data_IF_759051085439
#
_entry.id   IF_759051085439
#
_cell.length_a   1.000
_cell.length_b   1.000
_cell.length_c   1.000
_cell.angle_alpha   90.00
_cell.angle_beta   90.00
_cell.angle_gamma   90.00
#
_symmetry.space_group_name_H-M   'P 1'
#
loop_
_entity.id
_entity.type
_entity.pdbx_description
1 polymer ?
#
# COMPACT_ATOMS: atom_id res chain seq x y z
N UNK A 1 -1.61 6.23 -19.71
CA UNK A 1 -1.78 6.29 -18.59
C UNK A 1 -0.92 6.98 -17.93
N UNK A 2 -1.04 8.01 -17.26
CA UNK A 2 0.07 8.85 -16.56
C UNK A 2 -0.09 8.72 -15.31
N UNK A 3 0.66 7.50 -14.51
CA UNK A 3 0.68 7.41 -12.93
C UNK A 3 2.05 8.24 -12.35
N UNK A 4 1.30 9.40 -10.82
CA UNK A 4 1.79 9.84 -10.67
C UNK A 4 2.39 8.97 -9.06
N UNK A 5 3.31 8.84 -8.65
CA UNK A 5 3.83 8.15 -6.94
C UNK A 5 5.17 9.20 -6.26
N UNK A 6 4.81 9.31 -5.02
CA UNK A 6 5.60 9.35 -4.15
C UNK A 6 5.87 8.30 -3.05
N UNK A 7 7.15 8.72 -2.54
CA UNK A 7 7.43 8.22 -1.24
C UNK A 7 8.54 8.94 -0.73
N UNK A 8 8.43 8.44 0.42
CA UNK A 8 9.48 8.95 1.51
C UNK A 8 9.49 8.22 3.20
N UNK A 9 10.72 7.87 3.41
CA UNK A 9 11.08 7.45 4.80
C UNK A 9 10.68 8.36 5.97
N UNK A 10 10.25 7.29 6.94
CA UNK A 10 10.05 8.01 8.01
C UNK A 10 11.10 8.61 8.93
N UNK A 11 12.44 8.11 8.64
CA UNK A 11 13.23 8.27 9.75
C UNK A 11 14.72 8.28 8.31
N UNK A 12 15.51 9.36 8.60
CA UNK A 12 16.68 9.62 8.10
C UNK A 12 17.65 8.38 8.35
N UNK A 13 18.27 7.56 6.87
CA UNK A 13 19.17 6.59 7.25
C UNK A 13 18.48 4.99 7.85
N UNK A 14 17.43 5.02 7.77
CA UNK A 14 16.26 3.89 7.47
C UNK A 14 16.27 3.40 6.77
N UNK A 15 16.25 1.86 6.20
CA UNK A 15 15.34 2.04 4.64
C UNK A 15 13.75 2.25 4.69
N UNK A 16 13.43 2.61 3.75
CA UNK A 16 12.12 2.65 2.89
C UNK A 16 11.24 1.11 3.38
N UNK A 17 10.36 1.17 4.07
CA UNK A 17 10.13 -0.23 4.22
C UNK A 17 8.57 -0.45 3.47
N UNK A 18 7.73 0.29 2.69
CA UNK A 18 7.06 0.87 1.75
C UNK A 18 7.45 0.28 0.16
N UNK A 19 7.04 -0.23 -0.59
CA UNK A 19 7.20 -0.28 -1.90
C UNK A 19 5.70 0.33 -2.70
N UNK A 20 5.92 1.02 -3.59
CA UNK A 20 4.86 1.10 -4.92
C UNK A 20 5.81 1.00 -6.00
N UNK A 21 4.40 0.26 -7.01
CA UNK A 21 4.99 0.21 -8.77
C UNK A 21 3.78 0.59 -9.38
N UNK A 22 3.63 0.43 -10.79
CA UNK A 22 2.95 0.33 -11.61
C UNK A 22 3.60 0.38 -13.21
N UNK A 23 2.58 -0.65 -13.59
CA UNK A 23 2.64 -1.01 -15.11
C UNK A 23 1.68 -0.65 -16.09
N UNK A 24 1.53 -0.93 -17.94
CA UNK A 24 0.47 -0.86 -17.77
C UNK A 24 -1.00 -1.09 -17.40
N UNK A 25 -2.37 -0.46 -17.11
CA UNK A 25 -3.24 -0.97 -16.75
C UNK A 25 -3.08 -1.72 -15.42
N UNK A 26 -2.03 -1.61 -14.48
CA UNK A 26 -2.05 -1.92 -13.15
C UNK A 26 -1.04 -1.43 -12.55
N UNK A 27 -1.71 -1.30 -10.76
CA UNK A 27 -0.69 -0.58 -9.58
C UNK A 27 -0.76 -1.52 -8.54
N UNK A 28 0.55 -1.72 -8.27
CA UNK A 28 0.50 -1.69 -6.21
C UNK A 28 1.49 -1.06 -5.65
N UNK A 29 0.94 -1.27 -4.24
CA UNK A 29 1.71 -0.08 -3.07
C UNK A 29 1.80 -1.49 -1.76
N UNK A 30 2.68 -1.50 -1.10
CA UNK A 30 2.80 -2.39 0.08
C UNK A 30 3.46 -1.85 1.43
N UNK A 31 2.90 -1.74 2.06
CA UNK A 31 3.38 -0.76 3.35
C UNK A 31 4.24 -2.36 4.31
N UNK A 32 5.18 -1.93 4.37
CA UNK A 32 6.21 -3.07 5.34
C UNK A 32 6.08 -3.24 6.68
N UNK A 33 4.99 -4.45 7.42
CA UNK A 33 4.86 -4.60 8.55
C UNK A 33 6.11 -4.35 9.42
N UNK A 34 6.94 -3.70 10.33
CA UNK A 34 7.72 -3.81 11.19
C UNK A 34 7.88 -4.55 11.98
N UNK A 35 8.81 -5.24 12.71
CA UNK A 35 8.82 -6.01 13.43
C UNK A 35 9.38 -4.68 15.02
N UNK A 36 9.44 -4.99 16.04
CA UNK A 36 9.61 -4.51 17.28
C UNK A 36 11.31 -4.89 17.46
N UNK A 37 12.10 -3.74 17.68
CA UNK A 37 12.82 -4.26 17.85
C UNK A 37 13.76 -5.02 18.85
N UNK A 38 14.63 -5.42 18.01
CA UNK A 38 15.64 -6.91 18.80
C UNK A 38 14.63 -8.19 18.65
N UNK A 39 13.30 -8.28 17.86
CA UNK A 39 12.84 -8.90 17.68
C UNK A 39 13.40 -10.55 16.68
N UNK A 40 13.13 -11.45 17.15
CA UNK A 40 13.69 -12.55 16.18
C UNK A 40 12.45 -13.16 15.38
N UNK A 41 12.61 -12.35 14.01
CA UNK A 41 11.99 -12.51 12.92
C UNK A 41 12.68 -14.07 12.09
N UNK A 42 13.42 -14.13 12.56
CA UNK A 42 13.42 -15.89 11.47
C UNK A 42 14.20 -15.33 10.06
N UNK A 43 14.49 -14.31 9.98
CA UNK A 43 14.47 -13.37 8.71
C UNK A 43 16.14 -12.88 8.21
N UNK A 44 16.90 -12.96 7.60
CA UNK A 44 17.74 -12.06 7.31
C UNK A 44 17.87 -10.75 6.21
N UNK A 45 16.63 -11.32 5.44
CA UNK A 45 16.58 -10.10 4.78
C UNK A 45 15.80 -8.89 5.27
N UNK A 46 15.04 -8.50 6.49
CA UNK A 46 14.15 -7.57 6.39
C UNK A 46 12.91 -7.79 5.81
N UNK A 47 12.23 -6.49 6.29
CA UNK A 47 10.87 -6.17 5.56
C UNK A 47 10.51 -5.23 4.48
N UNK A 48 11.91 -4.26 4.07
CA UNK A 48 12.13 -3.47 3.30
C UNK A 48 12.59 -4.41 1.86
N UNK A 49 12.94 -5.68 2.15
CA UNK A 49 13.28 -6.88 1.03
C UNK A 49 12.12 -7.56 0.54
N UNK A 50 11.83 -8.10 1.60
CA UNK A 50 10.26 -8.73 1.65
C UNK A 50 8.90 -7.93 0.53
N UNK A 51 8.70 -6.37 0.92
CA UNK A 51 7.40 -5.98 0.54
C UNK A 51 8.16 -5.67 -0.82
N UNK A 52 9.45 -4.68 -1.57
CA UNK A 52 9.28 -5.47 -2.75
C UNK A 52 9.63 -6.13 -3.67
N UNK A 53 10.24 -7.16 -3.07
CA UNK A 53 10.34 -8.55 -3.71
C UNK A 53 8.87 -9.10 -3.84
N UNK A 54 8.14 -9.03 -2.81
CA UNK A 54 6.61 -9.04 -2.63
C UNK A 54 5.84 -8.66 -4.12
N UNK A 55 5.96 -7.12 -3.60
CA UNK A 55 5.49 -6.61 -4.80
C UNK A 55 5.36 -6.36 -6.51
N UNK A 56 6.80 -6.49 -6.42
CA UNK A 56 7.73 -6.89 -7.91
C UNK A 56 7.20 -7.60 -8.60
N UNK A 57 6.83 -9.42 -7.46
CA UNK A 57 6.32 -10.57 -7.78
C UNK A 57 4.69 -10.19 -8.63
N UNK A 58 4.10 -9.03 -7.25
CA UNK A 58 2.68 -9.48 -7.29
C UNK A 58 2.18 -8.57 -8.94
N UNK A 59 3.19 -7.73 -9.00
CA UNK A 59 2.72 -6.36 -10.24
C UNK A 59 3.16 -7.25 -11.71
N UNK A 60 3.95 -8.53 -11.81
CA UNK A 60 4.19 -8.95 -12.68
C UNK A 60 3.40 -10.05 -13.18
N UNK A 61 2.73 -10.97 -11.89
CA UNK A 61 1.68 -11.59 -11.65
C UNK A 61 0.12 -11.05 -12.29
N UNK A 62 -0.16 -9.71 -11.84
CA UNK A 62 -1.76 -9.32 -12.42
C UNK A 62 -1.40 -8.86 -13.50
N UNK A 63 -0.29 -8.09 -14.22
CA UNK A 63 -0.04 -8.01 -16.02
C UNK A 63 0.04 -9.14 -16.82
N UNK A 64 0.26 -10.52 -16.13
CA UNK A 64 0.55 -11.61 -17.02
C UNK A 64 -0.91 -12.03 -17.69
N UNK A 65 -0.25 -12.60 -18.89
CA UNK A 65 -1.51 -12.94 -19.68
C UNK A 65 -1.71 -14.22 -19.90
N UNK A 66 -2.72 -15.46 -19.71
CA UNK A 66 -3.72 -15.18 -19.43
C UNK A 66 -3.76 -14.00 -18.04
N UNK A 67 -4.75 -13.28 -17.64
CA UNK A 67 -5.05 -12.49 -16.36
C UNK A 67 -5.68 -13.70 -15.61
N UNK A 68 -5.48 -13.90 -14.49
CA UNK A 68 -5.88 -14.67 -13.24
C UNK A 68 -6.46 -13.90 -11.88
N UNK A 69 -7.09 -13.95 -11.10
CA UNK A 69 -8.07 -13.61 -10.06
C UNK A 69 -6.55 -12.87 -9.34
N UNK A 70 -6.61 -11.58 -8.88
CA UNK A 70 -6.16 -10.89 -7.66
C UNK A 70 -5.60 -11.40 -7.06
N UNK A 71 -6.22 -12.50 -6.22
CA UNK A 71 -5.93 -13.17 -4.76
C UNK A 71 -5.06 -14.34 -5.38
N UNK A 72 -5.42 -14.80 -6.52
CA UNK A 72 -4.34 -15.96 -7.06
C UNK A 72 -2.97 -15.06 -6.98
N UNK A 73 -3.13 -14.49 -7.86
CA UNK A 73 -1.71 -13.83 -8.51
C UNK A 73 -0.91 -13.31 -6.87
N UNK A 74 -1.73 -12.92 -5.58
CA UNK A 74 -1.05 -12.41 -4.42
C UNK A 74 -0.61 -13.61 -3.85
N UNK A 75 -1.04 -15.08 -4.21
CA UNK A 75 -1.01 -16.49 -3.56
C UNK A 75 0.44 -16.97 -4.03
N UNK A 76 0.29 -16.93 -5.64
CA UNK A 76 1.45 -17.27 -6.32
C UNK A 76 3.01 -16.19 -5.82
N UNK A 77 2.61 -14.44 -6.00
CA UNK A 77 3.85 -14.02 -5.40
C UNK A 77 4.34 -14.40 -4.35
N UNK A 78 3.37 -14.86 -2.99
CA UNK A 78 4.23 -15.08 -2.18
C UNK A 78 4.92 -16.59 -2.01
N UNK A 79 4.18 -17.57 -2.50
CA UNK A 79 5.17 -18.50 -3.08
C UNK A 79 6.45 -18.60 -3.71
N UNK A 80 6.73 -17.31 -4.80
CA UNK A 80 7.48 -17.37 -5.55
C UNK A 80 8.70 -16.53 -4.32
N UNK A 81 8.00 -15.66 -3.49
CA UNK A 81 9.04 -14.91 -2.61
C UNK A 81 9.53 -15.83 -1.48
N UNK A 82 8.62 -16.61 -0.77
CA UNK A 82 9.07 -18.07 0.25
C UNK A 82 10.37 -18.91 -0.70
N UNK A 83 9.97 -19.12 -2.03
CA UNK A 83 10.77 -20.09 -2.61
C UNK A 83 12.28 -19.44 -2.42
N UNK A 84 12.15 -18.34 -2.71
CA UNK A 84 13.29 -17.19 -2.65
C UNK A 84 14.27 -17.34 -1.16
N UNK A 85 13.76 -17.32 0.31
CA UNK A 85 14.33 -17.29 1.45
C UNK A 85 13.90 -18.45 2.02
N UNK A 86 13.18 -19.09 2.19
CA UNK A 86 13.22 -20.31 2.83
C UNK A 86 14.03 -21.38 3.24
N UNK A 87 15.32 -21.50 2.28
CA UNK A 87 16.45 -21.94 2.84
C UNK A 87 17.17 -21.63 3.89
N UNK A 88 16.96 -19.96 3.76
CA UNK A 88 18.33 -18.85 4.69
C UNK A 88 17.27 -18.31 5.85
N UNK A 89 16.33 -18.69 5.82
CA UNK A 89 15.50 -17.68 6.95
C UNK A 89 14.43 -19.10 7.69
N UNK A 90 14.09 -18.71 9.03
CA UNK A 90 12.99 -20.13 9.24
C UNK A 90 11.59 -18.92 8.93
N UNK A 91 10.90 -19.54 8.26
CA UNK A 91 9.37 -18.96 8.51
C UNK A 91 8.62 -19.71 8.95
N UNK A 92 9.09 -20.30 9.97
CA UNK A 92 7.68 -20.20 10.91
C UNK A 92 7.88 -19.68 12.34
N UNK A 93 8.56 -18.55 12.07
CA UNK A 93 8.53 -17.46 13.56
C UNK A 93 7.38 -16.94 12.87
N UNK A 94 6.53 -15.92 14.18
CA UNK A 94 5.49 -15.27 13.26
C UNK A 94 5.86 -13.85 13.26
N UNK A 95 6.63 -13.28 13.66
CA UNK A 95 6.91 -11.95 13.48
C UNK A 95 8.04 -11.65 11.86
N UNK A 96 8.01 -13.04 11.13
CA UNK A 96 8.80 -12.78 9.55
C UNK A 96 8.23 -11.42 9.35
N UNK A 97 9.12 -11.52 7.96
CA UNK A 97 8.39 -10.20 7.63
C UNK A 97 7.04 -9.97 6.42
N UNK A 98 6.73 -9.57 6.78
CA UNK A 98 5.13 -8.86 6.29
C UNK A 98 5.11 -7.74 5.61
N UNK A 99 3.63 -7.25 4.87
CA UNK A 99 3.74 -6.21 4.44
C UNK A 99 1.70 -6.24 3.84
N UNK A 100 1.60 -4.81 4.63
CA UNK A 100 -0.02 -4.70 3.52
C UNK A 100 0.17 -4.67 2.59
N UNK A 101 -1.05 -5.06 1.44
CA UNK A 101 -1.14 -5.05 0.27
C UNK A 101 -2.55 -4.29 -0.56
N UNK A 102 -2.37 -3.27 -1.09
CA UNK A 102 -3.29 -2.84 -1.96
C UNK A 102 -2.26 -2.91 -3.51
N UNK A 103 -3.79 -3.47 -4.37
CA UNK A 103 -3.63 -3.54 -6.11
C UNK A 103 -4.95 -3.49 -6.46
N UNK A 104 -4.45 -2.60 -7.67
CA UNK A 104 -5.75 -2.18 -8.66
C UNK A 104 -5.26 -2.69 -9.88
N UNK A 105 -5.95 -3.21 -11.42
CA UNK A 105 -6.29 -3.89 -12.09
C UNK A 105 -6.97 -3.44 -13.29
N UNK A 106 -6.98 -2.98 -14.25
CA UNK A 106 -8.31 -2.42 -14.97
C UNK A 106 -8.31 -3.48 -16.14
N UNK A 107 -9.83 -4.00 -16.29
CA UNK A 107 -10.05 -5.38 -16.79
C UNK A 107 -11.29 -4.27 -17.51
N UNK A 108 -11.56 -5.41 -18.80
CA UNK A 108 -13.21 -4.75 -19.59
C UNK A 108 -14.47 -4.74 -18.92
N UNK A 109 -14.23 -5.43 -17.78
CA UNK A 109 -15.75 -5.08 -16.25
C UNK A 109 -15.45 -4.01 -15.83
N UNK A 110 -14.31 -3.45 -15.58
CA UNK A 110 -13.71 -2.18 -14.54
C UNK A 110 -12.58 -2.35 -14.29
N UNK A 111 -12.17 -1.35 -13.07
CA UNK A 111 -11.35 -1.68 -12.08
C UNK A 111 -11.14 -2.94 -10.98
N UNK A 112 -10.79 -4.21 -10.70
CA UNK A 112 -10.52 -5.28 -10.15
C UNK A 112 -9.58 -4.27 -9.06
N UNK A 113 -9.95 -4.25 -8.04
CA UNK A 113 -8.84 -4.08 -6.33
C UNK A 113 -8.75 -5.11 -5.62
N UNK A 114 -7.58 -5.16 -4.85
CA UNK A 114 -7.09 -6.20 -3.87
C UNK A 114 -6.95 -5.01 -2.59
N UNK A 115 -7.32 -5.93 -1.35
CA UNK A 115 -6.83 -4.38 -0.28
C UNK A 115 -6.85 -5.53 1.09
N UNK A 116 -5.66 -5.72 1.55
CA UNK A 116 -4.93 -7.11 2.59
C UNK A 116 -4.39 -6.40 3.40
N UNK A 117 -4.73 -5.56 4.92
CA UNK A 117 -4.31 -4.88 5.58
C UNK A 117 -4.92 -3.56 5.92
N UNK A 118 -4.18 -2.86 6.42
CA UNK A 118 -4.97 -1.23 6.44
C UNK A 118 -4.28 -0.70 5.85
N UNK A 119 -3.23 -0.69 4.39
CA UNK A 119 -3.09 0.19 3.31
C UNK A 119 -4.84 0.67 2.87
N UNK A 120 -4.88 1.45 2.46
CA UNK A 120 -5.73 2.19 1.73
C UNK A 120 -6.04 2.61 0.29
N UNK A 121 -7.21 1.92 -0.50
CA UNK A 121 -7.63 2.44 -1.85
C UNK A 121 -8.94 3.49 -1.58
N UNK A 122 -8.33 4.49 -1.86
CA UNK A 122 -9.32 5.85 -1.87
C UNK A 122 -9.98 5.99 -3.00
N UNK A 123 -10.90 6.01 -4.04
CA UNK A 123 -11.66 6.43 -5.01
C UNK A 123 -12.13 7.70 -4.88
N UNK A 124 -12.25 8.67 -5.77
CA UNK A 124 -12.46 9.78 -5.91
C UNK A 124 -13.49 9.66 -7.57
N UNK A 125 -14.67 10.24 -7.75
CA UNK A 125 -15.66 10.49 -8.67
C UNK A 125 -15.64 11.73 -8.96
N UNK A 126 -16.24 11.52 -10.17
CA UNK A 126 -16.43 13.20 -10.88
C UNK A 126 -17.62 13.68 -10.10
N UNK A 127 -18.60 13.30 -10.00
CA UNK A 127 -19.97 13.47 -9.20
C UNK A 127 -19.69 14.25 -8.15
N UNK A 128 -19.02 14.42 -7.55
CA UNK A 128 -18.85 15.02 -5.98
C UNK A 128 -19.06 14.08 -4.89
N UNK A 129 -19.68 12.62 -4.96
CA UNK A 129 -20.28 11.71 -3.83
C UNK A 129 -19.01 11.81 -3.33
N UNK A 130 -18.81 11.47 -1.80
CA UNK A 130 -18.10 11.06 -1.06
C UNK A 130 -17.13 9.95 -1.51
N UNK A 131 -16.07 10.44 -1.32
CA UNK A 131 -14.75 9.71 -1.47
C UNK A 131 -15.42 7.59 -1.02
N UNK A 132 -14.74 6.93 -1.83
CA UNK A 132 -15.04 5.72 -1.08
C UNK A 132 -13.53 5.04 -0.65
N UNK A 133 -13.59 4.88 0.61
CA UNK A 133 -12.55 3.94 1.34
C UNK A 133 -12.45 2.57 1.04
N UNK A 134 -11.58 1.95 0.90
CA UNK A 134 -11.38 0.50 0.99
C UNK A 134 -9.82 0.20 1.45
N UNK A 135 -10.30 -0.21 2.59
CA UNK A 135 -9.47 -1.40 3.36
C UNK A 135 -9.65 -2.22 4.16
N UNK A 136 -9.15 -2.91 4.47
CA UNK A 136 -9.14 -4.43 5.11
C UNK A 136 -8.00 -4.29 6.86
N UNK A 137 -8.83 -5.68 7.93
CA UNK A 137 -8.77 -5.80 8.69
C UNK A 137 -7.76 -6.85 9.41
N UNK A 138 -7.51 -7.70 7.82
CA UNK A 138 -6.57 -8.55 8.85
C UNK A 138 -5.41 -8.45 8.60
N UNK A 139 -4.25 -9.20 8.95
CA UNK A 139 -2.76 -9.13 9.29
C UNK A 139 -2.56 -9.27 7.90
N UNK A 140 -1.40 -8.35 8.15
CA UNK A 140 0.00 -8.35 7.01
C UNK A 140 0.25 -9.64 6.16
N UNK A 141 0.44 -9.96 4.84
CA UNK A 141 0.61 -10.35 4.11
C UNK A 141 2.12 -11.49 4.56
N UNK A 142 2.25 -12.31 4.57
CA UNK A 142 3.45 -12.77 4.85
C UNK A 142 4.04 -13.91 3.90
N UNK A 143 4.99 -14.77 3.47
CA UNK A 143 5.54 -15.50 2.85
C UNK A 143 4.83 -16.77 2.88
N UNK A 144 3.41 -16.66 2.97
CA UNK A 144 2.31 -17.97 3.45
C UNK A 144 1.52 -17.62 2.06
N UNK A 145 1.07 -18.36 1.25
CA UNK A 145 0.25 -18.39 0.05
C UNK A 145 -0.89 -18.24 0.35
N UNK A 146 -1.63 -19.27 1.56
CA UNK A 146 -2.97 -19.09 1.85
C UNK A 146 -3.18 -17.50 2.44
N UNK A 147 -2.67 -16.93 3.12
CA UNK A 147 -3.22 -15.38 3.85
C UNK A 147 -3.36 -14.41 2.25
N UNK A 148 -3.54 -14.79 1.39
CA UNK A 148 -3.85 -14.24 0.09
C UNK A 148 -5.54 -14.27 -0.13
N UNK A 149 -6.09 -15.07 0.28
CA UNK A 149 -7.74 -15.70 0.16
C UNK A 149 -8.55 -14.70 1.57
N UNK A 150 -7.64 -14.30 2.45
CA UNK A 150 -8.48 -13.47 3.45
C UNK A 150 -8.34 -11.83 2.67
N UNK A 151 -7.72 -11.55 1.62
CA UNK A 151 -7.88 -10.39 1.13
C UNK A 151 -9.23 -10.00 0.29
N UNK A 152 -9.43 -8.39 0.56
CA UNK A 152 -10.74 -7.86 0.20
C UNK A 152 -10.37 -7.68 -1.56
N UNK A 153 -11.36 -8.10 -1.87
CA UNK A 153 -11.19 -8.06 -3.54
C UNK A 153 -12.94 -7.73 -3.62
N UNK A 154 -12.97 -6.66 -5.04
CA UNK A 154 -13.90 -6.27 -5.91
C UNK A 154 -13.53 -5.66 -7.30
N UNK A 155 -14.63 -5.11 -7.95
CA UNK A 155 -14.48 -4.19 -9.15
C UNK A 155 -15.21 -3.05 -8.80
N UNK A 156 -14.81 -1.94 -9.68
CA UNK A 156 -14.85 -0.84 -9.11
C UNK A 156 -15.84 -0.43 -10.52
N UNK A 157 -16.57 0.28 -11.22
CA UNK A 157 -17.43 0.83 -12.46
C UNK A 157 -16.30 1.48 -12.58
N UNK A 158 -15.95 1.66 -13.92
CA UNK A 158 -14.95 3.27 -14.75
C UNK A 158 -16.14 4.24 -14.83
N UNK A 159 -17.52 4.26 -15.01
CA UNK A 159 -18.38 5.19 -15.19
C UNK A 159 -18.47 5.88 -14.04
N UNK A 160 -18.05 7.27 -14.60
CA UNK A 160 -17.70 8.80 -13.06
C UNK A 160 -16.38 8.32 -12.19
N UNK A 161 -15.80 7.85 -12.36
CA UNK A 161 -13.76 6.96 -11.78
C UNK A 161 -13.53 8.17 -12.31
N UNK A 162 -12.72 9.57 -11.46
CA UNK A 162 -12.15 10.53 -11.61
C UNK A 162 -10.64 10.26 -11.48
N UNK A 163 -10.19 9.15 -10.31
CA UNK A 163 -8.91 8.36 -10.26
C UNK A 163 -9.02 7.47 -8.47
N UNK A 164 -8.06 6.74 -8.27
CA UNK A 164 -7.48 5.84 -7.47
C UNK A 164 -6.58 6.09 -6.92
N UNK A 165 -6.45 6.41 -5.51
CA UNK A 165 -5.69 6.68 -5.00
C UNK A 165 -5.21 5.58 -3.86
N UNK A 166 -3.95 4.85 -4.28
CA UNK A 166 -3.29 3.74 -3.17
C UNK A 166 -2.22 4.50 -2.15
N UNK A 167 -2.60 4.67 -1.03
CA UNK A 167 -2.06 5.17 0.36
C UNK A 167 -1.90 4.21 1.24
N UNK A 168 -0.01 3.83 1.85
CA UNK A 168 0.21 3.35 3.03
C UNK A 168 -0.32 4.29 4.26
N UNK A 169 -0.12 3.32 5.61
CA UNK A 169 -1.10 4.42 6.85
C UNK A 169 -0.18 5.60 7.49
N UNK A 170 1.13 5.32 6.91
CA UNK A 170 1.87 7.03 6.95
C UNK A 170 1.67 8.23 6.45
N UNK A 171 0.79 7.63 4.92
CA UNK A 171 0.82 8.62 4.13
C UNK A 171 -0.98 9.37 4.78
N UNK A 172 -1.61 8.20 5.19
CA UNK A 172 -3.54 8.17 5.46
C UNK A 172 -3.52 9.28 6.90
N UNK A 173 -2.30 9.32 7.89
CA UNK A 173 -2.14 10.05 8.67
C UNK A 173 -3.05 11.70 8.72
N UNK A 174 -3.07 11.93 8.13
CA UNK A 174 -3.07 13.20 7.26
C UNK A 174 -4.46 13.74 7.88
N UNK A 175 -5.32 12.89 7.61
CA UNK A 175 -7.13 12.51 7.95
C UNK A 175 -7.07 11.82 8.91
N UNK A 176 -6.61 10.23 9.45
CA UNK A 176 -6.98 9.06 10.15
C UNK A 176 -6.63 9.58 11.63
N UNK A 177 -5.23 9.98 11.67
CA UNK A 177 -4.65 10.88 12.66
C UNK A 177 -4.32 12.15 13.38
N UNK A 178 -3.87 13.40 12.53
CA UNK A 178 -4.13 14.21 12.58
C UNK A 178 -5.41 15.37 12.90
N UNK A 179 -6.21 14.80 11.59
CA UNK A 179 -7.31 15.06 11.72
C UNK A 179 -7.34 16.77 10.86
N UNK A 180 -6.25 17.09 10.51
CA UNK A 180 -5.85 18.16 9.46
C UNK A 180 -6.43 17.65 8.19
N UNK A 181 -6.86 17.33 7.29
CA UNK A 181 -7.40 17.37 6.09
C UNK A 181 -9.07 15.86 6.04
N UNK A 182 -9.88 16.20 5.30
CA UNK A 182 -10.89 15.25 5.17
C UNK A 182 -10.71 14.73 3.99
N UNK A 183 -10.67 13.10 3.66
CA UNK A 183 -10.71 12.40 2.44
C UNK A 183 -10.99 13.73 1.28
N UNK A 184 -12.20 14.02 1.06
CA UNK A 184 -12.21 14.80 -0.11
C UNK A 184 -10.78 15.43 -0.66
N UNK A 185 -10.45 16.25 0.29
CA UNK A 185 -9.47 17.41 0.19
C UNK A 185 -7.87 16.27 -0.17
N UNK A 186 -8.05 15.60 1.03
CA UNK A 186 -6.28 14.94 0.00
C UNK A 186 -6.68 14.28 -0.76
N UNK A 187 -8.11 13.53 -1.38
CA UNK A 187 -7.87 13.42 -2.89
C UNK A 187 -7.31 14.63 -3.53
N UNK A 188 -7.98 15.88 -3.06
CA UNK A 188 -7.77 17.08 -4.23
C UNK A 188 -6.46 17.19 -4.35
N UNK A 189 -5.70 17.14 -3.04
CA UNK A 189 -4.25 17.62 -2.74
C UNK A 189 -3.20 16.49 -3.94
N UNK A 190 -3.75 15.22 -3.78
CA UNK A 190 -2.82 14.08 -4.63
C UNK A 190 -3.46 14.57 -6.02
N UNK A 191 -4.67 15.03 -6.28
CA UNK A 191 -4.97 14.88 -7.97
C UNK A 191 -4.41 16.09 -8.06
N UNK A 192 -4.24 17.49 -7.51
CA UNK A 192 -3.94 19.04 -8.25
C UNK A 192 -2.79 19.24 -7.74
N UNK A 193 -2.14 18.88 -6.79
CA UNK A 193 -0.84 19.23 -6.40
C UNK A 193 -0.07 18.12 -6.68
N UNK A 194 -0.34 16.73 -6.70
CA UNK A 194 0.49 15.73 -6.78
C UNK A 194 0.70 15.09 -5.51
N UNK A 195 1.09 13.40 -5.62
CA UNK A 195 1.57 12.70 -3.86
C UNK A 195 2.26 13.58 -3.02
N UNK A 196 3.28 14.28 -3.57
CA UNK A 196 4.43 14.43 -3.04
C UNK A 196 3.93 15.23 -2.08
N UNK A 197 2.99 16.18 -2.42
CA UNK A 197 2.41 17.63 -1.82
C UNK A 197 1.58 17.21 -0.57
N UNK A 198 0.62 15.93 -0.79
CA UNK A 198 0.32 15.39 0.63
C UNK A 198 1.33 14.65 1.69
N UNK A 199 2.18 14.18 0.82
CA UNK A 199 3.62 13.85 2.02
C UNK A 199 4.32 14.63 2.90
N UNK A 200 4.19 15.70 2.24
CA UNK A 200 5.31 16.91 2.46
C UNK A 200 3.87 17.67 3.82
N UNK A 201 2.54 17.63 3.79
CA UNK A 201 1.89 18.05 4.81
C UNK A 201 2.18 17.17 5.72
N UNK A 202 2.08 15.60 5.30
CA UNK A 202 2.24 14.78 6.37
C UNK A 202 3.29 15.02 7.49
N UNK A 203 4.54 15.51 6.67
CA UNK A 203 5.62 15.64 7.21
C UNK A 203 5.81 17.05 8.09
N UNK A 204 5.04 17.84 7.65
CA UNK A 204 5.19 19.70 8.43
C UNK A 204 4.10 19.21 9.61
N UNK A 205 3.04 18.29 9.69
CA UNK A 205 2.47 18.04 11.20
C UNK A 205 3.36 17.25 12.12
N UNK A 206 4.18 16.42 11.41
CA UNK A 206 5.17 15.31 12.44
C UNK A 206 6.31 16.25 13.03
N UNK A 207 6.41 17.43 11.97
CA UNK A 207 7.42 18.29 12.63
C UNK A 207 6.93 19.14 13.78
N UNK A 208 5.59 19.41 13.32
CA UNK A 208 4.85 20.15 14.77
C UNK A 208 4.91 19.80 15.55
N UNK A 209 4.53 18.25 15.88
CA UNK A 209 4.43 17.79 17.36
C UNK A 209 5.42 16.37 17.20
N UNK A 210 6.82 16.73 17.78
CA UNK A 210 8.01 15.65 16.94
C UNK A 210 8.24 14.56 18.36
N UNK A 211 7.24 15.21 19.41
CA UNK A 211 7.22 14.26 20.43
C UNK A 211 5.88 13.14 20.68
N UNK A 212 4.65 13.57 19.57
CA UNK A 212 3.54 12.75 19.46
C UNK A 212 2.67 13.26 20.65
N UNK A 213 3.14 14.47 21.45
CA UNK A 213 1.96 14.98 22.32
C UNK A 213 0.84 15.63 22.08
N UNK A 214 0.56 16.36 20.72
CA UNK A 214 -0.42 16.54 20.50
C UNK A 214 -1.31 15.50 19.50
N UNK A 215 -0.72 14.57 18.93
CA UNK A 215 -1.19 13.53 18.07
C UNK A 215 -0.76 12.27 18.83
N UNK A 216 -0.78 10.93 19.67
CA UNK A 216 -0.23 10.22 20.19
C UNK A 216 -0.54 8.86 19.05
N UNK A 217 0.61 8.69 18.46
CA UNK A 217 1.15 7.75 17.66
C UNK A 217 1.68 6.50 18.11
N UNK A 218 1.84 5.50 17.62
CA UNK A 218 2.83 4.50 17.75
C UNK A 218 4.66 4.96 17.38
N UNK A 219 4.37 5.09 16.38
CA UNK A 219 5.40 5.80 15.62
C UNK A 219 5.62 7.16 15.20
N UNK A 220 6.67 7.71 15.83
CA UNK A 220 6.28 9.19 15.53
C UNK A 220 6.36 9.63 14.26
N UNK A 221 7.31 9.04 13.28
CA UNK A 221 7.16 9.02 11.50
C UNK A 221 7.21 7.58 11.09
N UNK A 222 6.50 7.91 10.05
CA UNK A 222 6.51 6.08 9.52
C UNK A 222 6.86 6.42 7.79
N UNK A 223 7.13 5.59 7.10
CA UNK A 223 7.03 5.84 5.88
C UNK A 223 5.85 6.32 5.39
N UNK A 224 5.91 6.80 4.35
CA UNK A 224 4.70 7.39 3.93
C UNK A 224 4.94 7.31 2.37
N UNK A 225 4.00 6.88 1.42
CA UNK A 225 3.40 5.96 0.03
C UNK A 225 2.22 6.45 -0.18
N UNK A 226 2.63 7.31 -1.58
CA UNK A 226 0.87 7.61 -2.21
C UNK A 226 1.19 7.21 -3.90
N UNK A 227 0.60 6.55 -4.36
CA UNK A 227 0.42 6.33 -5.82
C UNK A 227 -1.21 7.00 -6.15
N UNK A 228 -1.04 7.89 -7.05
CA UNK A 228 -2.17 8.19 -8.27
C UNK A 228 -2.32 7.77 -9.60
N UNK A 229 -3.77 7.21 -9.15
CA UNK A 229 -4.30 6.89 -10.87
C UNK A 229 -5.05 7.34 -11.33
N UNK A 230 -4.57 8.06 -12.28
CA UNK A 230 -5.63 8.60 -12.71
C UNK A 230 -7.07 7.81 -13.58
N UNK A 231 -8.10 7.96 -13.37
CA UNK A 231 -9.14 6.91 -14.68
C UNK A 231 -8.68 7.18 -16.18
N UNK A 232 -8.62 5.58 -16.60
CA UNK A 232 -8.31 5.47 -17.88
C UNK A 232 -9.24 5.96 -18.64
N UNK A 233 -8.72 7.05 -19.69
CA UNK A 233 -9.80 7.31 -20.58
C UNK A 233 -10.50 6.13 -21.60
#
# INVERSE_FOLDING_TARGET
MQVAMATDPGSPGWPNEDFAAAAPGAAVLLDGATSPAGADTGCIHGVAWYARTLGTALLAGITAVPLVPLQQALAEAAAEVRAQHEHTCDLTKRKTPGATVTAVRSEPGGISYLALSDSSIAVDYEDGRPPQLITDSHSAMRANPQLAMAARVGILPRDGLRGIALLSDGATRIADCYDLAGWPEVLGIIRDDGPGALISQVRAAEAADPDGARWPRYKIRDDATVLWWPAPD
#
